data_IF_948443839206
#
_entry.id   IF_948443839206
#
_cell.length_a   1.000
_cell.length_b   1.000
_cell.length_c   1.000
_cell.angle_alpha   90.00
_cell.angle_beta   90.00
_cell.angle_gamma   90.00
#
_symmetry.space_group_name_H-M   'P 1'
#
loop_
_entity.id
_entity.type
_entity.pdbx_description
1 polymer ?
#
# COMPACT_ATOMS: atom_id res chain seq x y z
N UNK A 1 2.92 15.73 11.00
CA UNK A 1 2.49 16.16 9.58
C UNK A 1 0.63 15.75 9.70
N UNK A 2 0.10 16.83 9.25
CA UNK A 2 -1.47 16.93 9.50
C UNK A 2 -1.89 16.11 8.22
N UNK A 3 -2.40 15.14 8.59
CA UNK A 3 -3.44 14.14 7.18
C UNK A 3 -4.60 15.08 7.02
N UNK A 4 -5.46 14.48 7.80
CA UNK A 4 -6.90 15.64 7.89
C UNK A 4 -7.01 17.05 8.02
N UNK A 5 -7.80 17.11 6.72
CA UNK A 5 -8.03 19.07 6.28
C UNK A 5 -6.43 19.19 6.22
N UNK A 6 -6.00 18.63 5.31
CA UNK A 6 -4.36 19.12 4.84
C UNK A 6 -4.59 20.81 3.90
N UNK A 7 -3.46 21.43 4.21
CA UNK A 7 -3.34 22.56 3.11
C UNK A 7 -2.83 22.41 1.93
N UNK A 8 -2.32 21.04 1.87
CA UNK A 8 -1.99 20.96 0.44
C UNK A 8 -2.25 19.52 0.23
N UNK A 9 -2.09 19.10 -1.35
CA UNK A 9 -2.39 17.43 -1.31
C UNK A 9 -0.84 16.74 -0.60
N UNK A 10 -0.87 15.71 -0.14
CA UNK A 10 0.24 14.33 0.44
C UNK A 10 0.88 13.82 -0.67
N UNK A 11 1.41 13.69 -0.64
CA UNK A 11 1.95 12.53 -1.50
C UNK A 11 2.62 11.01 -0.70
N UNK A 12 2.02 10.17 -0.96
CA UNK A 12 1.78 8.78 -0.70
C UNK A 12 2.52 7.51 -1.65
N UNK A 13 2.88 6.69 -1.10
CA UNK A 13 3.41 5.11 -1.90
C UNK A 13 3.29 4.52 -0.93
N UNK A 14 3.13 3.33 -2.03
CA UNK A 14 2.03 2.23 -1.63
C UNK A 14 2.91 0.74 -2.41
N UNK A 15 2.79 -0.44 -1.79
CA UNK A 15 3.66 -1.24 -1.77
C UNK A 15 3.11 -2.70 -2.25
N UNK A 16 2.88 -2.79 -3.74
CA UNK A 16 2.18 -4.39 -4.34
C UNK A 16 3.48 -4.94 -3.95
N UNK A 17 3.40 -5.88 -3.34
CA UNK A 17 4.90 -7.04 -2.65
C UNK A 17 4.04 -8.19 -3.41
N UNK A 18 5.14 -8.72 -4.21
CA UNK A 18 4.48 -10.11 -4.71
C UNK A 18 5.82 -11.21 -4.39
N UNK A 19 5.15 -11.86 -3.85
CA UNK A 19 6.09 -13.52 -3.99
C UNK A 19 5.59 -14.49 -4.80
N UNK A 20 6.55 -15.05 -5.78
CA UNK A 20 6.43 -15.83 -6.93
C UNK A 20 6.66 -17.14 -6.46
N UNK A 21 6.48 -18.01 -5.65
CA UNK A 21 7.31 -19.45 -5.26
C UNK A 21 7.12 -20.40 -6.18
N UNK A 22 6.12 -20.83 -7.21
CA UNK A 22 5.90 -20.96 -8.45
C UNK A 22 5.25 -20.47 -9.30
N UNK A 23 5.12 -20.93 -10.00
CA UNK A 23 4.32 -20.48 -11.39
C UNK A 23 2.27 -20.25 -11.09
N UNK A 24 2.17 -21.58 -9.81
CA UNK A 24 0.50 -21.81 -9.55
C UNK A 24 0.56 -20.67 -8.02
N UNK A 25 1.61 -20.19 -7.45
CA UNK A 25 1.48 -19.82 -6.00
C UNK A 25 1.79 -18.13 -6.36
N UNK A 26 1.37 -17.36 -6.90
CA UNK A 26 1.66 -16.08 -6.66
C UNK A 26 1.16 -15.32 -6.03
N UNK A 27 1.61 -14.60 -4.83
CA UNK A 27 0.62 -13.81 -3.45
C UNK A 27 1.22 -12.42 -3.30
N UNK A 28 0.27 -11.74 -2.73
CA UNK A 28 0.37 -10.66 -2.62
C UNK A 28 0.24 -9.87 -1.18
N UNK A 29 1.27 -9.05 -0.37
CA UNK A 29 0.42 -8.48 0.85
C UNK A 29 -0.17 -7.46 0.74
N UNK A 30 -1.00 -8.07 1.67
CA UNK A 30 -2.07 -7.09 2.01
C UNK A 30 -2.01 -6.63 3.76
N UNK A 31 -2.01 -5.33 4.09
CA UNK A 31 -2.76 -5.17 5.89
C UNK A 31 -4.00 -4.90 5.81
N UNK A 32 -4.39 -5.10 7.31
CA UNK A 32 -6.20 -4.45 7.48
C UNK A 32 -5.55 -3.76 8.29
N UNK A 33 -6.43 -2.07 7.70
CA UNK A 33 -5.97 -0.93 8.15
C UNK A 33 -6.56 -0.89 9.93
N UNK A 34 -5.75 -0.05 10.78
CA UNK A 34 -6.24 -0.14 12.35
C UNK A 34 -6.53 1.37 12.83
N UNK A 35 -6.21 1.87 11.79
CA UNK A 35 -6.95 3.33 11.85
C UNK A 35 -7.92 4.34 10.60
N UNK A 36 -8.41 4.74 10.54
CA UNK A 36 -9.00 6.05 9.87
C UNK A 36 -8.22 6.57 8.70
N UNK A 37 -8.32 7.02 7.45
CA UNK A 37 -9.83 6.31 7.11
C UNK A 37 -9.53 4.37 6.74
N UNK A 38 -10.67 4.09 6.85
CA UNK A 38 -11.41 2.87 5.97
C UNK A 38 -10.52 1.61 7.38
N UNK A 39 -11.32 2.31 8.20
CA UNK A 39 -10.68 1.46 9.53
C UNK A 39 -11.39 -0.07 9.38
N UNK A 40 -10.30 -1.00 9.27
CA UNK A 40 -10.83 -2.59 9.17
C UNK A 40 -10.84 -3.25 7.70
N UNK A 41 -10.51 -2.21 6.61
CA UNK A 41 -10.55 -2.52 5.36
C UNK A 41 -9.07 -2.92 5.37
N UNK A 42 -8.76 -3.81 4.12
CA UNK A 42 -7.44 -4.52 3.53
C UNK A 42 -7.02 -3.41 2.75
N UNK A 43 -6.00 -3.06 2.43
CA UNK A 43 -5.09 -2.32 1.82
C UNK A 43 -3.86 -2.55 1.20
N UNK A 44 -3.04 -2.01 0.48
CA UNK A 44 -1.54 -1.97 0.60
C UNK A 44 -0.64 -1.97 1.18
N UNK A 45 0.60 -1.98 2.18
CA UNK A 45 1.42 -1.72 2.39
C UNK A 45 1.77 -0.18 2.09
N UNK A 46 2.06 0.45 2.87
CA UNK A 46 2.18 2.54 2.50
C UNK A 46 2.47 3.59 3.44
N UNK A 47 2.80 4.29 2.95
CA UNK A 47 2.38 5.79 4.22
C UNK A 47 2.92 7.01 3.11
N UNK A 48 3.26 8.54 4.17
CA UNK A 48 3.45 9.28 3.28
C UNK A 48 4.87 9.56 3.17
N UNK A 49 5.27 9.90 1.86
CA UNK A 49 6.64 10.14 1.38
C UNK A 49 7.10 11.44 2.78
N UNK A 50 8.31 11.40 3.23
CA UNK A 50 9.06 12.22 3.83
C UNK A 50 10.01 13.12 3.19
N UNK A 51 9.75 14.41 3.76
CA UNK A 51 10.43 15.13 3.16
C UNK A 51 12.19 15.02 2.78
N UNK A 52 12.56 15.14 1.56
CA UNK A 52 13.83 14.50 1.32
C UNK A 52 13.78 12.84 1.22
N UNK A 53 12.92 12.73 0.94
CA UNK A 53 13.05 11.37 0.61
C UNK A 53 12.41 10.97 -0.81
N UNK A 54 13.29 10.04 -1.47
CA UNK A 54 13.06 9.53 -2.52
C UNK A 54 11.67 9.03 -2.70
N UNK A 55 10.69 8.69 -3.97
CA UNK A 55 9.62 7.57 -3.99
C UNK A 55 10.42 5.92 -3.52
N UNK A 56 11.15 6.00 -3.90
CA UNK A 56 11.88 4.48 -4.00
C UNK A 56 12.08 3.99 -2.23
N UNK A 57 12.72 5.22 -2.03
CA UNK A 57 13.13 4.92 -0.01
C UNK A 57 11.97 4.80 0.80
N UNK A 58 10.97 5.24 -0.14
CA UNK A 58 9.68 5.55 0.79
C UNK A 58 8.98 4.19 1.10
N UNK A 59 8.98 3.82 -0.35
CA UNK A 59 8.26 2.26 -0.17
C UNK A 59 8.97 1.16 0.13
N UNK A 60 10.56 1.20 0.58
CA UNK A 60 10.59 0.32 1.10
C UNK A 60 11.04 0.34 2.89
N UNK A 61 10.65 1.89 2.78
CA UNK A 61 10.59 1.95 4.37
C UNK A 61 9.28 1.81 5.08
N UNK A 62 8.24 1.81 4.28
CA UNK A 62 6.87 1.71 4.71
C UNK A 62 6.55 0.51 4.80
N UNK A 63 6.97 -0.45 3.63
CA UNK A 63 7.25 -1.86 3.66
C UNK A 63 7.72 -2.86 5.00
N UNK A 64 8.72 -1.96 5.38
CA UNK A 64 9.38 -3.00 6.59
C UNK A 64 8.67 -2.06 7.88
N UNK A 65 7.99 -1.13 7.78
CA UNK A 65 7.66 -1.03 8.80
C UNK A 65 5.92 -1.31 8.99
N UNK A 66 5.36 -1.90 8.19
CA UNK A 66 3.64 -2.08 8.34
C UNK A 66 4.15 -3.39 7.91
N UNK A 67 4.57 -4.42 7.39
CA UNK A 67 4.82 -5.62 6.72
C UNK A 67 6.10 -6.62 7.33
N UNK A 68 7.24 -5.71 8.20
CA UNK A 68 8.50 -6.41 8.61
C UNK A 68 9.20 -6.86 7.49
N UNK A 69 9.06 -6.86 6.31
CA UNK A 69 9.20 -7.61 5.20
C UNK A 69 10.87 -6.36 4.45
N UNK A 70 11.31 -6.78 4.08
CA UNK A 70 12.45 -6.03 3.52
C UNK A 70 12.34 -6.09 1.66
N UNK A 71 12.40 -5.49 0.89
CA UNK A 71 11.72 -4.93 -0.34
C UNK A 71 12.74 -4.68 -1.57
N UNK A 72 12.55 -4.92 -2.82
CA UNK A 72 13.70 -4.52 -3.65
C UNK A 72 12.34 -3.81 -4.48
N UNK A 73 12.32 -2.57 -4.56
CA UNK A 73 11.77 -1.79 -5.90
C UNK A 73 11.81 -2.39 -6.91
N UNK A 74 11.04 -2.58 -8.13
CA UNK A 74 10.93 -3.50 -9.63
C UNK A 74 10.84 -2.38 -10.47
N UNK A 75 9.11 -1.64 -9.84
CA UNK A 75 8.54 -0.84 -11.06
C UNK A 75 7.85 0.03 -10.65
N UNK A 76 7.58 1.30 -11.07
CA UNK A 76 6.37 2.06 -10.89
C UNK A 76 4.70 1.39 -11.60
N UNK A 77 3.99 1.04 -10.79
CA UNK A 77 2.67 0.70 -11.02
C UNK A 77 1.99 1.46 -11.92
N UNK A 78 1.46 2.56 -10.98
CA UNK A 78 0.73 3.87 -11.40
C UNK A 78 0.71 4.94 -10.26
N UNK A 79 0.10 5.93 -10.34
CA UNK A 79 -0.05 6.78 -10.27
C UNK A 79 -1.98 7.28 -10.04
N UNK A 80 -2.24 7.56 -8.66
CA UNK A 80 -3.65 7.43 -8.22
C UNK A 80 -4.13 8.90 -7.24
N UNK A 81 -4.82 9.39 -7.31
CA UNK A 81 -5.78 9.86 -6.79
C UNK A 81 -6.82 10.05 -5.78
N UNK A 82 -6.79 10.25 -4.78
CA UNK A 82 -7.69 10.23 -3.51
C UNK A 82 -8.17 11.30 -2.59
N UNK A 83 -9.21 12.10 -2.85
CA UNK A 83 -9.74 12.85 -2.66
C UNK A 83 -10.84 12.34 -1.77
N UNK A 84 -11.54 13.36 -0.76
CA UNK A 84 -11.78 12.65 0.08
C UNK A 84 -13.15 14.14 0.79
N UNK A 85 -14.10 14.43 0.19
CA UNK A 85 -14.46 15.63 0.61
C UNK A 85 -14.84 15.49 2.26
N UNK A 86 -14.81 16.66 3.19
CA UNK A 86 -15.01 17.05 4.48
C UNK A 86 -15.86 18.17 4.87
N UNK A 87 -16.30 19.10 5.54
CA UNK A 87 -16.98 19.53 6.06
C UNK A 87 -16.64 21.11 5.30
N UNK A 88 -17.71 22.47 5.30
CA UNK A 88 -17.21 23.56 4.66
C UNK A 88 -16.22 23.65 3.47
N UNK A 89 -16.71 22.64 2.53
CA UNK A 89 -16.25 22.76 0.74
C UNK A 89 -14.31 22.55 1.33
N UNK A 90 -14.07 22.09 2.31
CA UNK A 90 -12.44 21.71 2.37
C UNK A 90 -12.68 19.84 2.11
N UNK A 91 -11.41 19.49 1.49
CA UNK A 91 -10.94 18.41 1.33
C UNK A 91 -10.62 17.67 2.57
N UNK A 92 -11.34 16.64 3.62
CA UNK A 92 -10.70 16.35 4.78
C UNK A 92 -9.86 15.28 4.34
N UNK A 93 -9.38 14.83 2.97
CA UNK A 93 -8.11 13.98 2.17
C UNK A 93 -7.63 14.44 1.43
N UNK A 94 -6.73 14.16 0.95
CA UNK A 94 -6.13 14.88 -0.34
C UNK A 94 -4.61 14.01 -0.27
N UNK A 95 -4.87 13.24 -1.27
CA UNK A 95 -3.70 12.29 -1.19
C UNK A 95 -3.28 11.67 -2.91
N UNK A 96 -2.20 12.10 -3.32
CA UNK A 96 -1.14 11.70 -4.55
C UNK A 96 -0.59 10.06 -4.13
N UNK A 97 -0.49 9.16 -4.71
CA UNK A 97 -0.65 7.90 -4.74
C UNK A 97 0.50 7.40 -5.95
N UNK A 98 1.32 6.67 -5.66
CA UNK A 98 2.31 5.95 -5.77
C UNK A 98 2.61 4.93 -5.82
N UNK A 99 2.14 3.72 -6.67
CA UNK A 99 2.01 2.27 -6.18
C UNK A 99 3.84 1.68 -7.11
N UNK A 100 4.35 0.86 -6.24
CA UNK A 100 5.25 0.07 -6.89
C UNK A 100 5.20 -1.66 -6.67
N UNK A 101 5.43 -1.74 -7.76
CA UNK A 101 5.40 -3.40 -7.58
C UNK A 101 7.03 -3.98 -6.79
N UNK A 102 6.55 -4.43 -5.65
CA UNK A 102 8.10 -5.03 -4.68
C UNK A 102 8.25 -6.28 -5.09
N UNK A 103 9.33 -6.89 -4.81
CA UNK A 103 9.97 -8.46 -4.78
C UNK A 103 10.29 -8.29 -3.10
N UNK A 104 9.97 -9.51 -2.22
CA UNK A 104 10.70 -9.42 -0.95
C UNK A 104 11.98 -10.05 -1.48
N UNK A 105 13.10 -9.60 -0.10
CA UNK A 105 14.33 -9.91 0.01
C UNK A 105 14.59 -10.30 1.15
N UNK A 106 13.82 -10.29 2.24
CA UNK A 106 14.32 -10.87 3.57
C UNK A 106 13.24 -9.95 4.73
N UNK A 107 13.80 -10.05 6.18
CA UNK A 107 12.48 -10.09 6.88
C UNK A 107 11.54 -11.09 7.47
N UNK A 108 10.45 -10.77 8.18
CA UNK A 108 10.03 -11.37 8.45
C UNK A 108 8.37 -11.26 8.60
N UNK A 109 7.41 -11.55 7.86
CA UNK A 109 5.80 -11.16 7.85
C UNK A 109 5.21 -10.58 9.34
N UNK A 110 4.99 -9.41 9.89
CA UNK A 110 4.79 -9.28 11.12
C UNK A 110 3.79 -7.91 11.02
N UNK A 111 2.72 -7.57 11.79
CA UNK A 111 2.13 -6.25 11.46
C UNK A 111 3.02 -4.92 12.34
N UNK A 112 3.02 -3.97 11.45
CA UNK A 112 2.73 -2.81 12.20
C UNK A 112 1.99 -1.94 13.13
N UNK A 113 2.50 -0.83 14.09
CA UNK A 113 1.67 -0.15 15.07
C UNK A 113 0.61 -0.26 14.60
N UNK A 114 0.86 0.36 12.84
CA UNK A 114 -0.72 1.14 12.54
C UNK A 114 -1.40 -0.13 11.84
N UNK A 115 -1.07 -1.06 11.75
CA UNK A 115 -2.04 -2.27 11.00
C UNK A 115 -2.59 -2.99 12.19
N UNK A 116 -3.79 -3.68 11.77
CA UNK A 116 -3.97 -4.28 12.41
C UNK A 116 -4.21 -5.69 12.89
N UNK A 117 -3.95 -6.16 11.57
CA UNK A 117 -3.42 -7.44 10.89
C UNK A 117 -2.22 -7.26 9.60
N UNK A 118 -1.23 -8.24 9.16
CA UNK A 118 -1.07 -8.65 7.91
C UNK A 118 -0.67 -9.32 7.45
N UNK A 119 -1.34 -10.14 6.27
CA UNK A 119 -1.46 -11.44 5.59
C UNK A 119 -0.64 -11.47 4.14
N UNK A 120 -0.46 -12.97 3.70
CA UNK A 120 -0.38 -13.31 2.20
C UNK A 120 -1.94 -13.66 2.00
N UNK A 121 -2.29 -13.14 0.28
CA UNK A 121 -3.37 -13.28 -0.36
C UNK A 121 -2.39 -14.02 -1.66
N UNK A 122 -3.81 -14.79 -2.25
CA UNK A 122 -3.30 -15.50 -3.21
C UNK A 122 -4.48 -14.75 -3.89
N UNK A 123 -4.39 -14.71 -5.32
CA UNK A 123 -5.32 -13.77 -6.38
C UNK A 123 -6.59 -14.41 -5.96
N UNK A 124 -7.10 -16.40 -5.95
CA UNK A 124 -8.41 -16.38 -6.00
C UNK A 124 -8.78 -15.58 -4.09
N UNK A 125 -8.24 -15.45 -3.67
CA UNK A 125 -8.51 -15.01 -2.14
C UNK A 125 -9.10 -13.54 -2.43
N UNK A 126 -8.56 -12.18 -2.82
CA UNK A 126 -8.67 -11.35 -3.30
C UNK A 126 -10.65 -10.99 -3.13
N UNK A 127 -11.51 -11.71 -3.98
CA UNK A 127 -12.50 -10.93 -4.47
C UNK A 127 -13.30 -10.98 -3.13
N UNK A 128 -12.78 -11.93 -2.32
CA UNK A 128 -13.52 -11.94 -0.59
C UNK A 128 -13.52 -11.01 0.29
N UNK A 129 -12.37 -10.05 -0.19
CA UNK A 129 -12.14 -8.87 0.12
C UNK A 129 -12.59 -7.93 -0.06
N UNK A 130 -11.99 -7.36 1.19
CA UNK A 130 -13.06 -5.35 1.12
C UNK A 130 -11.89 -4.58 1.01
N UNK A 131 -11.21 -4.17 -0.09
CA UNK A 131 -10.38 -3.62 -0.60
C UNK A 131 -10.72 -2.60 -0.43
N UNK A 132 -9.66 -1.45 -0.18
CA UNK A 132 -9.86 0.22 0.15
C UNK A 132 -9.39 0.60 -1.03
N UNK A 133 -10.43 1.54 -1.66
CA UNK A 133 -10.32 2.38 -3.02
C UNK A 133 -9.74 1.45 -4.29
N UNK A 134 -8.86 2.10 -5.41
CA UNK A 134 -8.43 1.30 -6.28
C UNK A 134 -7.08 0.12 -5.98
N UNK A 135 -6.80 -0.32 -5.06
CA UNK A 135 -5.97 -1.16 -4.83
C UNK A 135 -5.82 -2.42 -5.44
N UNK A 136 -7.42 -3.37 -5.43
CA UNK A 136 -8.03 -4.44 -6.08
C UNK A 136 -7.39 -4.09 -7.53
N UNK A 137 -7.07 -2.88 -8.62
CA UNK A 137 -6.50 -2.43 -9.69
C UNK A 137 -5.14 -2.84 -9.65
N UNK A 138 -4.72 -1.85 -9.02
CA UNK A 138 -2.90 -2.25 -8.76
C UNK A 138 -2.72 -3.53 -8.03
N UNK A 139 -3.02 -3.80 -7.57
CA UNK A 139 -2.53 -5.76 -7.25
C UNK A 139 -2.75 -6.02 -8.44
N UNK A 140 -4.16 -6.60 -9.02
CA UNK A 140 -4.12 -7.52 -9.99
C UNK A 140 -2.99 -7.28 -11.45
N UNK A 141 -2.79 -5.31 -11.34
CA UNK A 141 -1.59 -5.38 -11.89
C UNK A 141 -0.57 -5.88 -12.10
N UNK A 142 -0.10 -5.48 -10.58
CA UNK A 142 1.09 -5.97 -9.81
C UNK A 142 1.16 -7.55 -10.02
N UNK A 143 0.35 -8.23 -9.86
CA UNK A 143 0.50 -9.66 -9.80
C UNK A 143 0.31 -10.05 -11.65
N UNK A 144 -0.09 -9.29 -12.50
CA UNK A 144 0.82 -10.02 -14.16
C UNK A 144 1.69 -9.80 -14.08
N UNK A 145 2.34 -8.37 -13.36
CA UNK A 145 3.44 -7.82 -14.28
C UNK A 145 4.55 -8.70 -13.53
N UNK A 146 4.26 -9.27 -12.44
CA UNK A 146 5.53 -9.95 -11.41
C UNK A 146 6.81 -10.93 -12.20
N UNK A 147 7.67 -10.51 -11.86
CA UNK A 147 9.37 -10.63 -12.15
C UNK A 147 9.21 -12.34 -12.82
#
# INVERSE_FOLDING_TARGET
MKREYPESPLVGVGAVIVDRRDRDETRVVLIRRGTAPLLGEWSLPGGVLECGETLRAAVVREAREETGLLVESVEMLGVYERLIPGDQGRMRYHFVLIDFLCRPVGGELRAGSDAADVRWFTRDELPALNLAYDANDVVLKGLASAY
#
